data_IF_147054753440
#
_entry.id   IF_147054753440
#
_cell.length_a   1.000
_cell.length_b   1.000
_cell.length_c   1.000
_cell.angle_alpha   90.00
_cell.angle_beta   90.00
_cell.angle_gamma   90.00
#
_symmetry.space_group_name_H-M   'P 1'
#
loop_
_entity.id
_entity.type
_entity.pdbx_description
1 polymer ?
#
# COMPACT_ATOMS: atom_id res chain seq x y z
N UNK A 1 30.51 -3.44 -3.03
CA UNK A 1 30.29 -3.98 -1.78
C UNK A 1 30.83 -3.16 -0.49
N UNK A 2 30.39 -2.92 0.09
CA UNK A 2 30.83 -1.85 1.59
C UNK A 2 31.64 -0.98 1.24
N UNK A 3 30.72 -0.28 0.78
CA UNK A 3 30.92 1.42 0.64
C UNK A 3 29.76 2.23 1.13
N UNK A 4 29.39 3.26 0.93
CA UNK A 4 29.02 4.69 1.43
C UNK A 4 27.88 4.26 0.16
N UNK A 5 28.61 4.44 -0.79
CA UNK A 5 27.50 4.46 -2.20
C UNK A 5 26.16 3.53 -2.35
N UNK A 6 27.09 2.49 -1.90
CA UNK A 6 26.67 0.42 -1.64
C UNK A 6 25.06 0.61 -1.04
N UNK A 7 25.20 1.55 -0.26
CA UNK A 7 24.21 1.84 0.73
C UNK A 7 23.36 2.65 0.48
N UNK A 8 23.68 3.92 -0.08
CA UNK A 8 23.06 5.24 0.00
C UNK A 8 21.89 5.06 -1.33
N UNK A 9 22.38 4.49 -2.61
CA UNK A 9 21.65 4.46 -3.69
C UNK A 9 20.56 3.55 -3.34
N UNK A 10 20.25 2.27 -2.69
CA UNK A 10 19.52 1.76 -2.45
C UNK A 10 18.17 2.04 -1.53
N UNK A 11 19.27 2.98 -0.66
CA UNK A 11 18.29 3.48 0.12
C UNK A 11 17.47 4.88 -0.28
N UNK A 12 17.98 5.60 -1.56
CA UNK A 12 17.44 6.50 -2.11
C UNK A 12 16.45 6.09 -2.79
N UNK A 13 16.83 4.85 -3.31
CA UNK A 13 15.41 4.25 -4.13
C UNK A 13 14.28 3.98 -2.97
N UNK A 14 14.32 3.25 -2.06
CA UNK A 14 13.52 3.20 -1.51
C UNK A 14 12.51 4.05 -0.35
N UNK A 15 13.25 5.18 -0.32
CA UNK A 15 12.77 6.11 0.38
C UNK A 15 12.27 7.35 -0.79
N UNK A 16 12.26 7.52 -1.71
CA UNK A 16 11.25 8.12 -2.94
C UNK A 16 10.01 7.22 -3.16
N UNK A 17 10.35 6.04 -3.36
CA UNK A 17 9.17 5.36 -3.29
C UNK A 17 8.46 5.23 -2.19
N UNK A 18 8.61 4.77 -1.11
CA UNK A 18 8.23 5.09 0.06
C UNK A 18 7.09 6.46 0.38
N UNK A 19 8.08 7.36 -0.24
CA UNK A 19 7.43 8.58 0.43
C UNK A 19 6.29 8.89 -0.37
N UNK A 20 6.15 8.54 -1.94
CA UNK A 20 5.86 8.58 -2.99
C UNK A 20 4.28 7.75 -2.38
N UNK A 21 4.52 6.39 -1.79
CA UNK A 21 3.29 6.02 -1.87
C UNK A 21 2.61 6.23 -0.53
N UNK A 22 3.19 6.56 0.54
CA UNK A 22 2.47 7.62 1.80
C UNK A 22 1.73 8.57 1.56
N UNK A 23 2.26 9.21 1.13
CA UNK A 23 1.75 10.68 0.51
C UNK A 23 0.41 10.18 -0.27
N UNK A 24 0.65 9.53 -1.24
CA UNK A 24 -0.81 9.12 -2.17
C UNK A 24 -1.54 8.49 -1.54
N UNK A 25 -1.10 7.25 -0.34
CA UNK A 25 -2.28 6.74 0.64
C UNK A 25 -3.01 7.62 1.30
N UNK A 26 -2.45 8.51 2.01
CA UNK A 26 -2.71 9.57 2.74
C UNK A 26 -4.03 10.64 1.87
N UNK A 27 -3.65 10.86 0.74
CA UNK A 27 -4.48 11.46 -0.35
C UNK A 27 -5.58 10.74 -0.39
N UNK A 28 -5.40 9.67 -0.85
CA UNK A 28 -6.09 9.00 -1.55
C UNK A 28 -7.33 8.80 -0.27
N UNK A 29 -7.28 8.10 1.01
CA UNK A 29 -7.91 8.56 1.88
C UNK A 29 -8.24 9.53 2.02
N UNK A 30 -7.97 10.39 2.20
CA UNK A 30 -9.27 11.90 2.41
C UNK A 30 -9.86 12.51 1.14
N UNK A 31 -9.92 11.88 0.09
CA UNK A 31 -10.47 11.96 -1.00
C UNK A 31 -11.41 10.96 -1.20
N UNK A 32 -11.28 9.87 -0.51
CA UNK A 32 -12.36 9.08 0.02
C UNK A 32 -13.43 9.29 0.99
N UNK A 33 -12.58 9.75 2.23
CA UNK A 33 -13.96 9.77 2.98
C UNK A 33 -14.91 11.37 2.52
N UNK A 34 -14.15 12.26 1.92
CA UNK A 34 -15.20 13.26 1.39
C UNK A 34 -16.08 13.06 0.43
N UNK A 35 -15.71 12.25 -0.59
CA UNK A 35 -16.86 11.37 -1.04
C UNK A 35 -17.94 10.63 -0.76
N UNK A 36 -17.98 9.91 0.56
CA UNK A 36 -18.71 8.95 0.90
C UNK A 36 -19.68 9.88 1.73
N UNK A 37 -19.35 11.17 1.81
CA UNK A 37 -20.48 12.04 2.16
C UNK A 37 -21.27 12.47 1.30
N UNK A 38 -21.47 12.61 0.06
CA UNK A 38 -22.48 12.05 -1.54
C UNK A 38 -22.78 10.90 -2.08
N UNK A 39 -21.61 9.83 -2.00
CA UNK A 39 -21.93 8.57 -2.28
C UNK A 39 -21.97 7.76 -1.08
N UNK A 40 -22.47 6.78 -0.81
CA UNK A 40 -22.26 5.64 -0.01
C UNK A 40 -21.40 4.41 -0.57
N UNK A 41 -21.38 4.33 -2.05
CA UNK A 41 -20.37 3.32 -2.76
C UNK A 41 -19.48 3.39 -2.95
N UNK A 42 -18.71 4.62 -2.58
CA UNK A 42 -17.32 5.39 -2.53
C UNK A 42 -16.65 4.59 -1.58
N UNK A 43 -15.89 3.18 -1.60
CA UNK A 43 -15.10 2.76 -0.24
C UNK A 43 -13.56 3.33 -1.18
N UNK A 44 -12.89 3.10 -0.17
CA UNK A 44 -11.20 3.32 -0.26
C UNK A 44 -10.57 2.30 -0.42
N UNK A 45 -10.01 1.54 -1.45
CA UNK A 45 -9.17 0.60 -2.22
C UNK A 45 -7.50 0.71 -2.34
N UNK A 46 -6.62 0.27 -1.41
CA UNK A 46 -5.39 0.00 -1.85
C UNK A 46 -4.80 -0.27 -3.29
N UNK A 47 -3.59 0.40 -3.76
CA UNK A 47 -2.95 -0.30 -4.76
C UNK A 47 -1.76 -0.39 -4.35
N UNK A 48 -1.27 -1.78 -4.90
CA UNK A 48 0.34 -1.54 -5.02
C UNK A 48 0.96 -0.45 -5.80
N UNK A 49 0.38 -0.44 -6.87
CA UNK A 49 1.06 0.68 -7.83
C UNK A 49 0.10 1.87 -7.82
N UNK A 50 0.24 3.06 -7.68
CA UNK A 50 -0.23 4.60 -7.89
C UNK A 50 -0.25 5.15 -9.32
N UNK A 51 -0.82 5.49 -10.11
CA UNK A 51 -1.31 6.50 -10.91
C UNK A 51 -0.12 7.55 -10.77
N UNK A 52 0.72 7.75 -12.02
CA UNK A 52 1.38 9.08 -11.76
C UNK A 52 0.63 10.36 -11.99
N UNK A 53 0.27 11.59 -11.29
CA UNK A 53 -0.39 12.97 -11.37
C UNK A 53 0.42 13.36 -12.79
N UNK A 54 1.06 13.55 -12.79
CA UNK A 54 1.72 14.36 -14.11
C UNK A 54 1.60 13.37 -15.38
N UNK A 55 1.47 11.97 -15.12
CA UNK A 55 1.66 11.32 -16.12
C UNK A 55 1.08 9.65 -15.98
N UNK A 56 -0.75 10.30 -16.39
CA UNK A 56 -1.43 9.25 -16.10
C UNK A 56 -1.74 7.91 -16.87
N UNK A 57 -1.05 8.15 -18.24
CA UNK A 57 -1.06 7.15 -19.13
C UNK A 57 0.13 6.59 -19.17
N UNK A 58 0.91 6.67 -18.30
CA UNK A 58 1.91 5.93 -18.36
C UNK A 58 2.40 4.77 -16.82
N UNK A 59 2.84 3.86 -16.68
CA UNK A 59 3.40 3.30 -15.48
C UNK A 59 4.71 3.55 -15.05
N UNK A 60 4.72 5.09 -14.75
CA UNK A 60 5.69 5.76 -14.23
C UNK A 60 6.41 4.69 -13.20
N UNK A 61 5.93 4.33 -12.21
CA UNK A 61 6.39 3.55 -10.95
C UNK A 61 6.98 2.34 -11.13
N UNK A 62 6.35 1.86 -12.00
CA UNK A 62 6.88 0.20 -13.03
C UNK A 62 7.96 0.43 -13.50
N UNK A 63 8.38 1.80 -14.57
CA UNK A 63 9.37 2.39 -15.13
C UNK A 63 10.87 2.84 -14.19
N UNK A 64 9.92 3.39 -13.27
CA UNK A 64 11.25 3.85 -12.11
C UNK A 64 11.74 2.29 -11.28
N UNK A 65 11.10 1.21 -10.89
CA UNK A 65 11.69 0.41 -10.02
C UNK A 65 11.73 -0.58 -11.30
N UNK A 66 12.15 -0.63 -12.81
CA UNK A 66 12.80 -1.43 -13.68
C UNK A 66 14.31 -0.41 -14.03
N UNK A 67 14.06 0.70 -14.12
CA UNK A 67 15.24 1.89 -14.51
C UNK A 67 16.09 1.56 -13.05
N UNK A 68 15.82 1.76 -11.88
CA UNK A 68 16.38 1.64 -10.51
C UNK A 68 17.35 0.59 -10.53
N UNK A 69 16.36 -0.63 -10.81
CA UNK A 69 17.27 -1.96 -10.58
C UNK A 69 18.00 -2.29 -11.64
N UNK A 70 17.78 -1.71 -13.14
CA UNK A 70 18.90 -1.60 -13.99
C UNK A 70 19.75 -0.71 -14.07
N UNK A 71 19.92 -0.26 -13.25
CA UNK A 71 20.85 1.14 -12.09
C UNK A 71 21.93 0.06 -11.38
N UNK A 72 21.18 -0.30 -10.40
CA UNK A 72 21.92 -1.29 -9.45
C UNK A 72 22.64 -2.21 -10.12
N UNK A 73 21.89 -3.29 -10.76
CA UNK A 73 22.54 -4.51 -11.64
C UNK A 73 24.03 -3.81 -12.21
N UNK A 74 23.88 -2.63 -13.25
CA UNK A 74 24.90 -2.23 -14.10
C UNK A 74 26.13 -1.80 -13.18
N UNK A 75 25.66 -1.61 -11.84
CA UNK A 75 26.99 -0.65 -10.98
C UNK A 75 27.38 -2.26 -9.95
N UNK A 76 26.45 -2.89 -9.71
CA UNK A 76 27.36 -4.02 -9.25
C UNK A 76 27.73 -5.15 -9.89
N UNK A 77 27.42 -5.67 -11.60
CA UNK A 77 27.81 -6.25 -12.07
C UNK A 77 29.50 -4.96 -13.01
N UNK A 78 29.67 -3.95 -13.15
CA UNK A 78 30.43 -3.42 -13.09
C UNK A 78 31.68 -3.40 -12.31
N UNK A 79 31.18 -3.38 -10.94
CA UNK A 79 32.04 -3.80 -9.58
C UNK A 79 32.49 -4.85 -8.92
N UNK A 80 31.87 -5.97 -10.39
CA UNK A 80 31.71 -7.62 -9.68
C UNK A 80 33.36 -7.98 -10.68
N UNK A 81 33.85 -7.15 -11.52
CA UNK A 81 35.27 -7.61 -12.42
C UNK A 81 36.39 -6.68 -12.16
N UNK A 82 37.70 -7.74 -11.35
CA UNK A 82 38.76 -6.58 -11.16
C UNK A 82 39.70 -7.05 -12.45
N UNK A 83 40.56 -6.71 -13.04
CA UNK A 83 41.28 -6.80 -14.37
C UNK A 83 40.24 -8.23 -15.33
N UNK A 84 39.20 -8.12 -15.16
CA UNK A 84 38.11 -9.25 -16.10
C UNK A 84 37.94 -9.91 -15.68
N UNK A 85 38.61 -10.43 -14.36
CA UNK A 85 38.50 -11.69 -13.67
C UNK A 85 37.01 -11.45 -12.61
N UNK A 86 36.31 -12.21 -12.49
CA UNK A 86 34.91 -12.29 -11.49
C UNK A 86 35.48 -12.37 -10.10
N UNK A 87 35.55 -11.73 -9.26
CA UNK A 87 36.51 -11.33 -8.03
C UNK A 87 35.49 -11.45 -6.87
N UNK A 88 34.51 -10.87 -7.13
CA UNK A 88 33.21 -10.61 -5.77
C UNK A 88 31.74 -11.64 -5.37
N UNK A 89 31.71 -12.25 -5.09
CA UNK A 89 30.08 -13.24 -4.85
C UNK A 89 29.63 -12.24 -4.60
N UNK A 90 29.95 -11.51 -3.47
CA UNK A 90 28.63 -10.59 -3.08
C UNK A 90 27.87 -10.08 -3.80
N UNK A 91 28.59 -9.19 -5.04
CA UNK A 91 27.92 -8.45 -6.15
C UNK A 91 26.87 -9.20 -6.90
N UNK A 92 27.04 -10.86 -6.95
CA UNK A 92 25.99 -11.52 -7.36
C UNK A 92 24.34 -11.39 -6.68
N UNK A 93 25.29 -11.19 -5.46
CA UNK A 93 23.85 -10.91 -4.52
C UNK A 93 23.18 -10.12 -4.60
N UNK A 94 23.75 -9.12 -4.54
CA UNK A 94 22.80 -7.80 -4.94
C UNK A 94 22.40 -7.95 -6.11
N UNK A 95 22.96 -8.13 -7.44
CA UNK A 95 22.49 -7.79 -8.42
C UNK A 95 21.36 -8.99 -8.91
N UNK A 96 21.02 -10.15 -7.98
CA UNK A 96 20.01 -11.15 -7.98
C UNK A 96 18.73 -9.89 -7.07
N UNK A 97 19.21 -9.49 -6.19
CA UNK A 97 18.31 -8.27 -5.11
C UNK A 97 17.94 -7.11 -6.61
N UNK A 98 18.52 -6.57 -7.03
CA UNK A 98 17.81 -5.78 -7.94
C UNK A 98 17.07 -6.32 -9.08
N UNK A 99 17.37 -7.73 -9.70
CA UNK A 99 16.44 -8.34 -10.60
C UNK A 99 15.35 -8.69 -9.93
N UNK A 100 14.80 -8.76 -8.64
CA UNK A 100 13.36 -9.22 -8.07
C UNK A 100 12.73 -7.93 -8.11
N UNK A 101 13.55 -7.03 -7.51
CA UNK A 101 12.58 -5.40 -7.76
C UNK A 101 12.58 -5.22 -9.01
N UNK A 102 13.07 -5.46 -9.96
CA UNK A 102 12.90 -4.85 -11.65
C UNK A 102 12.27 -5.47 -12.25
N UNK A 103 11.52 -7.20 -11.26
CA UNK A 103 11.04 -7.94 -12.19
C UNK A 103 9.20 -7.66 -11.30
N UNK A 104 9.51 -7.04 -10.40
CA UNK A 104 7.78 -6.20 -9.96
C UNK A 104 7.87 -5.29 -10.69
N UNK A 105 8.97 -4.35 -11.13
CA UNK A 105 8.45 -3.17 -11.67
C UNK A 105 7.67 -3.60 -13.35
N UNK A 106 8.48 -4.67 -14.06
CA UNK A 106 8.31 -5.23 -14.76
C UNK A 106 6.62 -5.66 -14.80
N UNK A 107 6.27 -6.67 -13.62
CA UNK A 107 5.03 -6.65 -13.58
C UNK A 107 3.70 -5.78 -13.43
N UNK A 108 4.42 -4.60 -12.52
CA UNK A 108 3.34 -3.18 -12.63
C UNK A 108 3.51 -2.35 -14.29
N UNK A 109 4.17 -2.55 -14.99
CA UNK A 109 3.69 -2.43 -16.28
C UNK A 109 2.96 -3.10 -16.92
N UNK A 110 3.12 -4.75 -16.88
CA UNK A 110 2.40 -5.81 -17.84
C UNK A 110 0.73 -5.35 -16.77
N UNK A 111 0.64 -5.31 -15.88
CA UNK A 111 -0.68 -4.83 -15.36
C UNK A 111 -1.36 -3.79 -15.38
N UNK A 112 -0.77 -2.57 -15.68
CA UNK A 112 -1.23 -1.36 -16.26
C UNK A 112 -1.58 -1.39 -17.42
N UNK A 113 -1.08 -1.92 -18.66
CA UNK A 113 -1.39 -2.10 -20.34
C UNK A 113 -2.53 -3.43 -20.08
N UNK A 114 -3.21 -3.94 -19.01
CA UNK A 114 -4.20 -5.00 -19.02
C UNK A 114 -3.73 -6.58 -19.81
N UNK A 115 -2.78 -6.39 -19.78
CA UNK A 115 -2.11 -8.04 -20.55
C UNK A 115 -2.66 -8.68 -19.53
N UNK A 116 -2.04 -9.75 -19.54
CA UNK A 116 -2.86 -11.23 -19.46
C UNK A 116 -2.19 -11.55 -17.85
N UNK A 117 -1.86 -11.24 -16.76
CA UNK A 117 -1.48 -11.16 -15.50
C UNK A 117 -2.49 -11.39 -14.12
N UNK A 118 -2.60 -12.10 -13.49
CA UNK A 118 -3.33 -12.64 -12.69
C UNK A 118 -3.48 -11.00 -11.82
N UNK A 119 -4.65 -10.99 -10.79
CA UNK A 119 -4.77 -9.77 -10.36
C UNK A 119 -4.29 -10.18 -8.86
N UNK A 120 -3.54 -9.52 -8.92
CA UNK A 120 -2.43 -9.23 -7.20
C UNK A 120 -1.03 -9.86 -7.34
N UNK A 121 -0.76 -9.90 -8.75
CA UNK A 121 0.23 -10.41 -8.66
C UNK A 121 1.63 -9.49 -8.72
N UNK A 122 0.89 -7.77 -8.71
CA UNK A 122 2.02 -6.50 -8.05
C UNK A 122 2.25 -7.02 -6.65
N UNK A 123 1.38 -7.49 -6.08
CA UNK A 123 1.85 -7.92 -4.11
C UNK A 123 2.55 -9.25 -4.30
N UNK A 124 2.09 -10.10 -4.67
CA UNK A 124 3.08 -11.09 -4.52
C UNK A 124 4.41 -10.73 -5.03
N UNK A 125 4.92 -10.27 -6.35
CA UNK A 125 6.03 -10.38 -6.87
C UNK A 125 7.01 -9.34 -5.71
N UNK A 126 6.32 -8.45 -5.25
CA UNK A 126 7.05 -7.24 -4.31
C UNK A 126 6.98 -8.04 -3.31
N UNK A 127 6.43 -9.07 -2.53
CA UNK A 127 6.50 -9.81 -1.51
C UNK A 127 7.35 -10.96 -1.95
N UNK A 128 8.02 -11.91 -3.36
CA UNK A 128 8.84 -12.35 -3.25
C UNK A 128 10.44 -10.82 -3.62
N UNK A 129 9.79 -10.32 -3.98
CA UNK A 129 11.45 -9.46 -4.44
C UNK A 129 11.91 -9.21 -2.69
N UNK A 130 11.24 -8.74 -1.75
CA UNK A 130 11.37 -8.69 -0.20
C UNK A 130 11.50 -10.10 0.76
N UNK A 131 10.90 -11.06 -0.06
CA UNK A 131 12.07 -12.20 0.73
C UNK A 131 13.17 -12.91 -0.19
N UNK A 132 13.65 -12.44 -0.85
CA UNK A 132 14.74 -12.67 -1.71
C UNK A 132 16.08 -12.26 -1.18
N UNK A 133 15.42 -10.81 -1.15
CA UNK A 133 16.53 -9.33 -0.09
C UNK A 133 16.90 -10.04 1.05
N UNK A 134 15.83 -10.58 2.05
CA UNK A 134 15.54 -11.34 2.93
C UNK A 134 16.64 -12.12 2.82
N UNK A 135 16.60 -13.09 2.56
CA UNK A 135 17.48 -14.50 2.07
C UNK A 135 18.60 -14.20 1.67
N UNK A 136 18.99 -13.57 0.93
CA UNK A 136 20.45 -13.12 0.62
C UNK A 136 21.27 -12.11 1.40
N UNK A 137 20.23 -11.53 2.12
CA UNK A 137 21.26 -10.29 3.15
C UNK A 137 21.41 -11.28 4.82
N UNK A 138 20.60 -12.22 5.35
CA UNK A 138 20.84 -13.20 6.33
C UNK A 138 22.05 -14.14 5.82
N UNK A 139 22.36 -14.84 4.73
CA UNK A 139 23.31 -15.73 4.63
C UNK A 139 24.49 -14.13 3.93
N UNK A 140 24.66 -12.97 4.08
CA UNK A 140 25.84 -12.45 3.37
C UNK A 140 26.75 -11.82 4.96
N UNK A 141 25.94 -12.20 6.13
CA UNK A 141 26.88 -11.41 7.22
C UNK A 141 27.50 -12.46 8.23
N UNK A 142 27.80 -13.26 7.34
CA UNK A 142 29.25 -14.53 7.89
C UNK A 142 30.81 -13.90 8.17
N UNK A 143 31.37 -13.67 9.29
CA UNK A 143 32.38 -13.31 9.15
C UNK A 143 32.68 -12.29 9.17
N UNK A 144 31.54 -11.09 9.43
CA UNK A 144 31.45 -9.92 9.98
C UNK A 144 32.25 -9.54 11.51
N UNK A 145 32.47 -8.15 11.74
CA UNK A 145 32.25 -7.32 12.86
C UNK A 145 30.82 -7.46 13.61
N UNK A 146 30.97 -7.05 15.41
CA UNK A 146 29.66 -7.06 16.01
C UNK A 146 28.57 -6.35 15.60
N UNK A 147 29.53 -5.14 15.46
CA UNK A 147 28.87 -3.92 14.32
C UNK A 147 27.79 -3.90 13.16
N UNK A 148 28.70 -4.72 12.18
CA UNK A 148 27.97 -4.72 11.23
C UNK A 148 26.99 -5.63 10.80
N UNK A 149 27.56 -6.69 11.69
CA UNK A 149 26.12 -7.85 12.18
C UNK A 149 25.06 -7.05 12.53
N UNK A 150 24.76 -6.51 13.67
CA UNK A 150 24.00 -6.18 14.32
C UNK A 150 23.00 -4.54 13.39
N UNK A 151 24.05 -3.85 12.55
CA UNK A 151 22.94 -2.94 12.07
C UNK A 151 22.40 -3.39 10.73
N UNK A 152 23.28 -4.47 9.94
CA UNK A 152 22.63 -5.36 8.82
C UNK A 152 21.40 -6.16 9.61
N UNK A 153 21.24 -6.87 10.49
CA UNK A 153 19.94 -7.28 11.33
C UNK A 153 18.96 -6.61 11.55
N UNK A 154 19.31 -5.55 11.96
CA UNK A 154 18.22 -4.30 12.00
C UNK A 154 17.13 -4.07 10.92
N UNK A 155 18.38 -3.96 9.63
CA UNK A 155 17.92 -4.02 8.21
C UNK A 155 17.43 -5.10 7.66
N UNK A 156 17.53 -6.37 7.95
CA UNK A 156 16.86 -7.52 7.36
C UNK A 156 15.25 -7.39 8.52
N UNK A 157 15.53 -6.93 9.81
CA UNK A 157 13.89 -7.07 10.28
C UNK A 157 13.18 -5.54 9.70
N UNK A 158 13.72 -4.48 9.50
CA UNK A 158 12.64 -3.66 8.10
C UNK A 158 12.17 -4.60 6.57
N UNK A 159 13.28 -5.41 6.36
CA UNK A 159 13.09 -6.04 4.92
C UNK A 159 11.62 -7.29 5.63
N UNK A 160 11.49 -7.95 6.62
CA UNK A 160 11.17 -9.13 6.84
C UNK A 160 9.48 -8.21 7.32
N UNK A 161 9.82 -6.97 7.62
CA UNK A 161 8.77 -6.16 7.94
C UNK A 161 7.86 -5.82 6.61
N UNK A 162 8.62 -5.16 5.92
CA UNK A 162 8.19 -5.01 4.39
C UNK A 162 7.91 -6.20 3.73
N UNK A 163 7.83 -7.49 3.56
CA UNK A 163 7.87 -8.73 3.50
C UNK A 163 6.33 -9.01 3.66
N UNK A 164 6.05 -8.78 4.77
CA UNK A 164 4.53 -9.33 6.03
C UNK A 164 3.76 -7.92 5.37
N UNK A 165 4.29 -6.76 5.55
CA UNK A 165 3.32 -5.79 4.77
C UNK A 165 2.85 -5.33 3.79
N UNK A 166 3.28 -6.21 2.86
CA UNK A 166 2.95 -6.39 1.27
C UNK A 166 1.99 -7.45 1.24
N UNK A 167 2.22 -8.41 2.29
CA UNK A 167 1.07 -9.55 2.49
C UNK A 167 0.09 -9.78 3.09
N UNK A 168 0.09 -8.77 4.23
CA UNK A 168 -1.03 -8.33 4.88
C UNK A 168 -1.89 -6.81 3.91
N UNK A 169 -1.75 -5.70 3.01
CA UNK A 169 -1.91 -5.30 2.37
C UNK A 169 -2.81 -6.12 1.32
N UNK A 170 -2.30 -7.10 0.72
CA UNK A 170 -2.55 -7.94 -0.32
C UNK A 170 -4.29 -8.48 -0.02
N UNK A 171 -3.89 -8.96 1.50
CA UNK A 171 -5.34 -9.87 1.76
C UNK A 171 -6.82 -8.44 2.09
N UNK A 172 -5.97 -7.08 2.44
CA UNK A 172 -6.86 -6.24 3.76
C UNK A 172 -6.81 -4.57 2.74
N UNK A 173 -6.85 -5.29 1.37
CA UNK A 173 -7.00 -3.58 0.61
C UNK A 173 -8.06 -2.34 0.45
N UNK A 174 -9.10 -2.86 1.53
CA UNK A 174 -9.82 -2.02 1.93
C UNK A 174 -9.50 -1.25 2.91
N UNK A 175 -8.44 -1.91 3.96
CA UNK A 175 -7.90 -0.88 4.94
C UNK A 175 -6.68 0.11 4.71
N UNK A 176 -6.88 1.47 5.21
CA UNK A 176 -5.81 2.00 4.77
C UNK A 176 -4.70 2.26 5.41
N UNK A 177 -5.00 1.29 6.76
CA UNK A 177 -3.61 1.19 7.88
C UNK A 177 -2.84 0.27 6.86
N UNK A 178 -3.03 -0.45 6.00
CA UNK A 178 -1.97 -1.99 5.63
C UNK A 178 -1.35 -0.81 4.34
N UNK A 179 -1.81 -0.64 3.66
CA UNK A 179 -0.97 0.86 3.09
C UNK A 179 0.08 1.43 3.41
N UNK A 180 -0.94 2.05 4.69
CA UNK A 180 0.41 3.38 5.72
C UNK A 180 1.39 2.00 5.87
N UNK A 181 1.22 0.91 6.46
CA UNK A 181 2.05 -0.12 7.35
C UNK A 181 2.87 -0.44 6.26
N UNK A 182 2.84 -0.65 5.11
CA UNK A 182 3.88 -1.06 3.71
C UNK A 182 4.73 0.47 3.41
N UNK A 183 4.09 1.80 3.68
CA UNK A 183 4.33 2.84 2.88
C UNK A 183 5.94 3.39 4.40
N UNK A 184 5.52 2.82 5.48
CA UNK A 184 6.09 3.20 6.99
C UNK A 184 7.59 1.95 6.86
N UNK A 185 7.42 0.66 6.65
CA UNK A 185 8.21 -0.86 6.57
C UNK A 185 9.14 0.05 5.24
N UNK A 186 9.06 0.33 4.05
CA UNK A 186 9.53 0.65 3.08
C UNK A 186 10.60 2.15 3.12
N UNK A 187 9.82 2.64 4.49
CA UNK A 187 10.52 4.23 4.50
C UNK A 187 11.58 3.89 5.63
N UNK A 188 11.48 2.71 6.41
CA UNK A 188 12.20 2.48 7.48
C UNK A 188 13.49 1.66 7.00
N UNK A 189 13.27 0.88 5.83
CA UNK A 189 14.22 0.06 4.77
C UNK A 189 15.41 0.84 4.37
N UNK A 190 14.26 1.95 4.12
CA UNK A 190 14.89 3.34 3.07
C UNK A 190 16.56 3.57 4.00
N UNK A 191 15.51 4.82 4.73
CA UNK A 191 16.41 5.34 5.70
C UNK A 191 17.63 4.70 6.83
N UNK A 192 16.94 3.19 6.58
CA UNK A 192 17.92 2.79 7.75
C UNK A 192 18.86 2.22 7.00
N UNK A 193 18.84 1.95 5.43
CA UNK A 193 20.24 2.05 5.03
C UNK A 193 21.18 3.30 5.03
N UNK A 194 20.63 4.42 4.76
CA UNK A 194 21.47 5.64 4.56
C UNK A 194 22.12 5.68 6.45
N UNK A 195 21.62 5.10 7.50
CA UNK A 195 22.16 4.90 8.64
C UNK A 195 23.28 3.66 8.80
N UNK A 196 22.75 3.15 8.02
CA UNK A 196 24.42 1.94 7.91
C UNK A 196 25.41 2.13 7.13
N UNK A 197 24.88 3.16 5.87
CA UNK A 197 26.14 4.11 5.30
C UNK A 197 27.12 5.01 6.17
N UNK A 198 25.92 5.71 7.01
CA UNK A 198 27.14 6.63 8.02
C UNK A 198 27.62 6.06 9.01
N UNK A 199 27.01 5.01 9.35
CA UNK A 199 28.00 3.89 10.74
C UNK A 199 29.12 3.38 9.99
N UNK A 200 28.88 2.72 8.77
CA UNK A 200 29.94 1.26 8.63
C UNK A 200 31.09 2.59 7.55
N UNK A 201 30.30 3.49 6.65
CA UNK A 201 31.02 4.21 5.51
C UNK A 201 30.96 5.73 5.58
N UNK A 202 31.11 6.09 6.84
CA UNK A 202 31.21 7.73 6.96
C UNK A 202 31.95 8.51 6.31
N UNK A 203 31.21 9.32 5.24
CA UNK A 203 32.31 10.24 4.03
C UNK A 203 32.66 11.42 4.59
N UNK A 204 32.13 11.76 5.53
CA UNK A 204 32.61 13.44 6.03
C UNK A 204 34.14 13.36 6.99
N UNK A 205 35.20 13.94 6.00
CA UNK A 205 36.32 14.22 6.80
C UNK A 205 36.54 14.65 8.14
N UNK A 206 37.46 13.98 9.26
CA UNK A 206 37.23 13.96 11.03
C UNK A 206 36.23 12.89 11.45
N UNK A 207 35.77 12.58 11.03
CA UNK A 207 34.62 11.66 11.21
C UNK A 207 34.76 10.62 12.84
N UNK A 208 34.35 10.67 13.56
CA UNK A 208 35.16 9.73 15.15
C UNK A 208 34.43 8.12 13.96
N UNK A 209 35.35 7.21 13.86
CA UNK A 209 34.67 5.95 13.33
C UNK A 209 34.06 5.27 14.67
N UNK A 210 33.40 4.51 14.28
CA UNK A 210 32.14 3.90 15.25
C UNK A 210 33.58 2.34 15.83
N UNK A 211 33.23 2.20 17.11
CA UNK A 211 33.78 1.56 17.57
C UNK A 211 33.14 -0.42 17.24
N UNK A 212 33.60 -1.15 16.47
CA UNK A 212 32.99 -2.29 16.16
C UNK A 212 33.08 -3.23 17.26
N UNK A 213 33.53 -3.34 18.74
CA UNK A 213 33.07 -4.07 19.59
C UNK A 213 33.00 -3.51 20.64
N UNK A 214 32.08 -1.96 20.57
CA UNK A 214 31.82 -1.49 21.30
C UNK A 214 30.11 -1.97 21.71
N UNK A 215 30.05 -2.69 23.27
CA UNK A 215 28.72 -2.81 23.50
C UNK A 215 27.84 -1.35 23.94
N UNK A 216 28.12 -0.17 24.47
CA UNK A 216 27.32 1.07 24.55
C UNK A 216 27.03 1.96 23.11
N UNK A 217 27.86 1.52 22.28
CA UNK A 217 27.78 1.72 20.49
C UNK A 217 26.83 0.89 19.92
N UNK A 218 26.42 -0.46 20.47
CA UNK A 218 25.42 -1.04 19.82
C UNK A 218 24.21 -1.25 20.32
N UNK A 219 24.14 -0.81 21.77
CA UNK A 219 23.29 -0.17 22.45
C UNK A 219 22.40 0.91 21.48
N UNK A 220 23.02 1.68 21.49
CA UNK A 220 22.83 3.11 20.62
C UNK A 220 22.25 2.66 19.56
N UNK A 221 22.74 1.76 18.62
CA UNK A 221 22.56 1.03 17.43
C UNK A 221 21.33 0.97 17.42
N UNK A 222 20.37 0.22 18.21
CA UNK A 222 19.26 -0.20 18.60
C UNK A 222 18.30 1.01 18.90
N UNK A 223 18.40 1.93 19.18
CA UNK A 223 17.88 3.16 20.08
C UNK A 223 17.64 4.26 18.75
N UNK A 224 18.91 4.19 17.90
CA UNK A 224 18.74 5.17 16.76
C UNK A 224 17.60 4.16 15.59
N UNK A 225 17.72 2.50 15.17
CA UNK A 225 16.90 2.34 15.02
C UNK A 225 14.95 2.71 15.41
N UNK A 226 14.89 2.58 16.51
CA UNK A 226 13.62 2.89 17.25
C UNK A 226 13.19 4.08 17.13
N UNK A 227 14.63 5.22 16.72
CA UNK A 227 14.29 6.69 16.68
C UNK A 227 13.60 6.96 15.10
N UNK A 228 14.09 6.13 13.82
CA UNK A 228 14.04 6.38 12.63
C UNK A 228 12.55 5.62 12.56
N UNK A 229 11.79 5.07 13.55
CA UNK A 229 10.31 4.39 13.28
C UNK A 229 9.61 5.48 13.99
N UNK A 230 9.90 6.27 15.20
CA UNK A 230 9.26 7.86 15.79
C UNK A 230 9.44 8.20 14.63
N UNK A 231 10.04 8.79 14.11
CA UNK A 231 10.42 9.88 12.80
C UNK A 231 9.22 9.67 11.40
N UNK A 232 9.20 8.17 11.40
CA UNK A 232 8.82 7.53 9.91
C UNK A 232 7.19 7.91 10.35
N UNK A 233 6.79 7.61 11.84
CA UNK A 233 5.28 7.83 12.15
C UNK A 233 4.82 9.19 12.63
N UNK A 234 5.59 10.62 12.45
CA UNK A 234 5.60 11.19 12.93
C UNK A 234 5.83 11.90 11.54
N UNK A 235 6.64 11.90 10.34
CA UNK A 235 6.35 12.36 9.02
C UNK A 235 4.70 11.39 8.52
N UNK A 236 4.13 10.77 9.00
CA UNK A 236 3.02 9.98 8.72
C UNK A 236 2.12 11.25 8.77
N UNK A 237 2.11 11.16 10.37
CA UNK A 237 0.97 12.42 10.71
C UNK A 237 1.19 13.57 10.05
N UNK A 238 2.46 14.33 10.06
CA UNK A 238 2.37 15.14 9.20
C UNK A 238 1.85 15.44 7.51
N UNK A 239 2.29 14.22 6.90
CA UNK A 239 1.77 14.27 5.83
C UNK A 239 -0.12 13.79 5.90
N UNK A 240 -0.87 13.74 7.00
CA UNK A 240 -1.83 13.44 7.83
C UNK A 240 -2.56 14.87 7.44
N UNK A 241 -1.66 15.32 8.04
CA UNK A 241 -1.43 17.22 8.42
C UNK A 241 -2.05 17.67 7.29
N UNK A 242 -1.18 17.38 6.70
CA UNK A 242 -0.86 18.55 4.77
C UNK A 242 -2.13 18.19 4.60
N UNK A 243 -2.69 17.01 4.44
CA UNK A 243 -3.32 16.10 3.50
C UNK A 243 -5.35 17.10 3.80
N UNK A 244 -5.00 16.75 5.40
CA UNK A 244 -6.27 17.19 5.57
C UNK A 244 -6.71 18.53 5.88
N UNK A 245 -5.45 19.38 5.78
CA UNK A 245 -5.85 20.96 5.72
C UNK A 245 -6.44 21.28 4.26
N UNK A 246 -5.59 20.49 3.29
CA UNK A 246 -5.68 20.56 1.86
C UNK A 246 -7.02 19.89 1.46
N UNK A 247 -7.63 18.92 2.13
CA UNK A 247 -9.14 18.65 1.86
C UNK A 247 -10.34 19.10 2.63
N UNK A 248 -9.77 19.60 3.93
CA UNK A 248 -10.77 20.12 4.97
C UNK A 248 -11.99 21.01 4.32
N UNK A 249 -11.81 22.20 3.36
CA UNK A 249 -12.13 23.09 2.63
C UNK A 249 -13.60 22.59 2.37
N UNK A 250 -12.95 21.38 1.44
CA UNK A 250 -14.60 21.05 0.42
C UNK A 250 -15.61 19.87 1.92
N UNK A 251 -14.40 19.63 2.79
CA UNK A 251 -15.56 19.04 3.58
C UNK A 251 -16.67 19.79 4.44
N UNK A 252 -15.81 21.15 5.10
CA UNK A 252 -17.04 21.95 5.65
C UNK A 252 -17.70 22.65 4.64
N UNK A 253 -17.73 22.54 3.29
CA UNK A 253 -18.94 23.43 2.27
C UNK A 253 -19.55 22.07 2.09
N UNK A 254 -19.42 20.46 1.91
CA UNK A 254 -20.03 19.60 2.13
C UNK A 254 -20.54 19.32 3.16
N UNK A 255 -20.68 19.63 4.44
CA UNK A 255 -21.34 19.24 5.18
C UNK A 255 -22.40 20.66 5.68
N UNK A 256 -22.20 21.80 5.46
CA UNK A 256 -22.68 22.80 5.35
C UNK A 256 -23.98 22.30 3.87
N UNK A 257 -23.80 21.92 2.80
CA UNK A 257 -24.87 21.54 1.90
C UNK A 257 -26.00 20.33 2.49
N UNK A 258 -24.94 19.13 3.02
CA UNK A 258 -25.89 17.84 3.22
C UNK A 258 -27.05 18.24 4.59
N UNK A 259 -26.46 19.36 5.37
CA UNK A 259 -27.27 19.71 6.43
C UNK A 259 -28.55 20.66 6.14
N UNK A 260 -27.85 21.35 5.13
CA UNK A 260 -29.10 22.16 4.36
C UNK A 260 -30.30 21.42 3.87
N UNK A 261 -29.78 20.73 2.87
CA UNK A 261 -30.65 19.66 1.88
C UNK A 261 -31.40 18.82 3.04
N UNK A 262 -31.08 18.26 4.13
CA UNK A 262 -31.76 17.35 5.60
C UNK A 262 -32.73 18.69 5.57
N UNK A 263 -32.26 20.12 6.13
CA UNK A 263 -33.23 21.12 6.78
C UNK A 263 -34.40 21.13 6.01
N UNK A 264 -33.74 21.30 4.42
CA UNK A 264 -35.27 21.56 3.75
C UNK A 264 -36.64 20.67 3.55
N UNK A 265 -35.92 19.28 3.46
CA UNK A 265 -36.22 17.97 3.25
C UNK A 265 -37.18 17.91 4.26
N UNK A 266 -36.54 18.17 5.41
CA UNK A 266 -37.46 17.97 7.00
C UNK A 266 -38.40 18.97 7.18
N UNK A 267 -37.91 20.48 6.83
CA UNK A 267 -39.43 21.46 6.38
C UNK A 267 -40.35 21.26 5.48
N UNK A 268 -39.87 19.87 4.45
CA UNK A 268 -41.18 20.19 3.18
C UNK A 268 -41.45 19.14 3.58
N UNK A 269 -41.66 17.95 4.85
CA UNK A 269 -42.40 16.90 5.54
C UNK A 269 -43.01 17.91 6.02
N UNK A 270 -42.79 18.40 6.70
CA UNK A 270 -43.52 19.02 8.14
C UNK A 270 -44.76 20.04 7.33
N UNK A 271 -44.28 20.89 5.87
CA UNK A 271 -45.20 21.68 5.26
C UNK A 271 -46.31 20.39 4.96
N UNK A 272 -45.69 19.22 4.23
CA UNK A 272 -46.76 18.80 3.92
C UNK A 272 -48.26 17.89 4.89
N UNK A 273 -47.46 17.45 5.75
CA UNK A 273 -48.34 16.86 7.19
C UNK A 273 -49.07 18.01 7.50
N UNK A 274 -48.81 19.45 7.53
CA UNK A 274 -49.52 20.33 7.90
C UNK A 274 -50.47 20.24 6.50
N UNK A 275 -50.61 20.31 5.59
CA UNK A 275 -51.65 20.46 4.17
C UNK A 275 -52.17 19.55 4.33
N UNK A 276 -52.04 17.98 4.61
CA UNK A 276 -52.89 16.76 4.82
C UNK A 276 -53.52 16.70 5.98
N UNK A 277 -53.45 17.65 6.82
CA UNK A 277 -54.24 18.02 8.40
C UNK A 277 -55.63 19.03 8.03
N UNK A 278 -54.55 19.85 7.24
CA UNK A 278 -55.89 20.60 6.62
C UNK A 278 -56.59 20.61 5.25
N UNK A 279 -56.64 19.45 4.46
CA UNK A 279 -57.10 18.85 3.73
C UNK A 279 -58.26 17.58 4.46
N UNK A 280 -58.17 17.20 5.35
CA UNK A 280 -58.73 16.45 6.78
C UNK A 280 -60.15 17.15 7.33
N UNK A 281 -59.53 18.90 7.26
CA UNK A 281 -61.02 19.47 7.97
C UNK A 281 -62.27 19.78 6.77
N UNK A 282 -61.92 19.43 5.63
CA UNK A 282 -62.48 20.09 4.14
C UNK A 282 -64.08 18.90 4.52
N UNK A 283 -65.07 19.44 4.39
CA UNK A 283 -66.36 17.91 4.60
C UNK A 283 -66.73 17.54 3.37
N UNK A 284 -66.30 15.75 3.24
CA UNK A 284 -66.51 15.45 2.74
C UNK A 284 -67.95 14.87 2.31
N UNK A 285 -68.52 15.23 0.91
CA UNK A 285 -69.81 15.24 0.35
C UNK A 285 -70.02 13.51 -0.11
N UNK A 286 -71.30 13.31 1.07
CA UNK A 286 -71.59 11.63 1.16
C UNK A 286 -72.29 11.75 -0.98
N UNK A 287 -71.80 10.35 -1.74
CA UNK A 287 -72.26 9.87 -2.58
C UNK A 287 -72.33 7.93 -2.93
N UNK A 288 -73.13 7.73 -3.25
CA UNK A 288 -73.37 6.13 -3.59
C UNK A 288 -72.36 5.22 -3.90
N UNK A 289 -72.79 4.06 -3.53
CA UNK A 289 -72.39 2.59 -3.99
C UNK A 289 -72.87 2.19 -5.28
N UNK A 290 -72.26 1.28 -6.07
CA UNK A 290 -72.80 0.38 -6.25
C UNK A 290 -72.31 -1.18 -6.19
N UNK A 291 -72.88 -2.03 -6.54
CA UNK A 291 -72.45 -3.33 -6.33
C UNK A 291 -71.99 -3.90 -7.59
N UNK A 292 -71.11 -4.91 -7.60
CA UNK A 292 -71.14 -6.51 -8.15
C UNK A 292 -69.95 -7.81 -8.52
N UNK A 293 -70.28 -9.07 -8.19
CA UNK A 293 -69.64 -9.83 -8.13
C UNK A 293 -68.53 -10.21 -9.68
N UNK A 294 -67.65 -10.86 -9.26
CA UNK A 294 -67.42 -12.18 -9.49
C UNK A 294 -66.00 -13.42 -8.57
N UNK A 295 -66.17 -14.77 -8.49
CA UNK A 295 -65.61 -15.36 -7.73
C UNK A 295 -64.37 -15.81 -8.36
N UNK A 296 -63.27 -16.72 -7.26
CA UNK A 296 -61.75 -16.83 -8.07
C UNK A 296 -61.72 -18.68 -8.61
N UNK A 297 -60.34 -18.89 -9.62
CA UNK A 297 -60.06 -20.16 -9.30
C UNK A 297 -58.57 -20.51 -9.50
N UNK A 298 -58.52 -21.19 -8.37
CA UNK A 298 -57.18 -22.12 -8.34
C UNK A 298 -56.22 -22.76 -9.16
N UNK A 299 -54.75 -22.89 -9.24
CA UNK A 299 -54.19 -23.72 -9.68
C UNK A 299 -52.99 -23.77 -8.77
N UNK A 300 -51.64 -24.84 -8.16
CA UNK A 300 -50.87 -24.95 -7.45
C UNK A 300 -49.32 -24.84 -7.78
N UNK A 301 -48.61 -24.43 -6.48
CA UNK A 301 -46.86 -24.65 -7.03
C UNK A 301 -46.66 -26.28 -6.96
N UNK A 302 -45.74 -26.39 -7.74
CA UNK A 302 -44.89 -27.87 -7.68
C UNK A 302 -43.38 -27.45 -7.52
N UNK A 303 -42.72 -27.74 -6.31
CA UNK A 303 -41.26 -28.09 -6.24
C UNK A 303 -40.92 -29.84 -6.60
N UNK A 304 -39.74 -29.78 -7.48
CA UNK A 304 -39.41 -31.40 -6.98
C UNK A 304 -38.08 -31.36 -6.71
N UNK A 305 -37.42 -31.98 -6.25
CA UNK A 305 -36.71 -32.48 -5.49
C UNK A 305 -35.97 -33.77 -6.10
N UNK A 306 -34.16 -33.99 -6.42
CA UNK A 306 -33.47 -34.80 -6.25
C UNK A 306 -33.92 -36.06 -6.83
N UNK A 307 -32.88 -36.68 -7.97
CA UNK A 307 -32.66 -38.05 -8.12
C UNK A 307 -30.91 -38.34 -8.09
N UNK A 308 -30.59 -39.00 -6.96
CA UNK A 308 -29.13 -39.60 -7.34
C UNK A 308 -29.19 -40.95 -8.27
N UNK A 309 -28.11 -40.69 -8.79
CA UNK A 309 -27.72 -41.86 -9.22
C UNK A 309 -26.01 -42.30 -9.14
N UNK A 310 -25.39 -42.82 -8.99
CA UNK A 310 -23.86 -43.92 -8.59
C UNK A 310 -24.68 -44.79 -9.53
N UNK A 311 -23.06 -44.77 -10.84
CA UNK A 311 -22.88 -46.44 -10.73
C UNK A 311 -21.51 -45.76 -11.76
N UNK A 312 -20.28 -46.04 -11.12
CA UNK A 312 -19.07 -47.01 -11.46
C UNK A 312 -18.52 -47.18 -12.33
N UNK A 313 -17.40 -47.23 -12.77
CA UNK A 313 -16.43 -48.12 -13.68
C UNK A 313 -15.94 -47.72 -15.14
N UNK A 314 -15.12 -47.11 -15.50
CA UNK A 314 -13.65 -47.67 -15.75
C UNK A 314 -12.71 -47.09 -16.47
N UNK A 315 -11.53 -47.42 -16.39
CA UNK A 315 -9.98 -47.80 -16.56
C UNK A 315 -9.83 -46.62 -17.84
N UNK A 316 -8.66 -45.78 -17.92
CA UNK A 316 -7.11 -45.86 -18.27
C UNK A 316 -6.69 -44.58 -17.91
#
# INVERSE_FOLDING_TARGET
MGTFLGHVVPGTFFILIGLRWLFLTVDQYFKSLSRKQYSQDCSFRCTATYRCSLCPNKPAEGYFKIVSAAIGMIGEIYTAFEDGKFTSMGNTQHTTMYLFFGLNGFVDVLLFYGLYVPKGSDYLTMALACFVEALLFFFHLHGRTSLDIIVHQLLLVAIVASFAASLIEWKNRSNVLSALFRSICTLLQGTWFYQVGFILYNPLPGAVKWDPESHPQIMLVTAIFCWHIAGIILLTGFFGFVCWFRHSPVYTQNAKVNGGSDQYLHAMYEVCDSEVAMESLLPVSKHEKPQNNRNPSHVMNGTISTKVINEDDEDF
#
